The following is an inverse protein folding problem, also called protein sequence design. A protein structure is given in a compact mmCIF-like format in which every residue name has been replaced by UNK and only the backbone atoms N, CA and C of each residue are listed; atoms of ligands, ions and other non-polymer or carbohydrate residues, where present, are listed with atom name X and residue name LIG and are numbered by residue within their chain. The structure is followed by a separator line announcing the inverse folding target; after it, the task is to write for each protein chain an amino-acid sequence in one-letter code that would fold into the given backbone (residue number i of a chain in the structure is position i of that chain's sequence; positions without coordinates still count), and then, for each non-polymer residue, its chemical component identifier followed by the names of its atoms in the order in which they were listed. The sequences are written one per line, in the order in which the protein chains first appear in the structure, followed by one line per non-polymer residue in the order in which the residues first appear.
data_IF_260229601884
#
_entry.id   IF_260229601884
#
_cell.length_a   1.000
_cell.length_b   1.000
_cell.length_c   1.000
_cell.angle_alpha   90.00
_cell.angle_beta   90.00
_cell.angle_gamma   90.00
#
_symmetry.space_group_name_H-M   'P 1'
#
loop_
_entity.id
_entity.type
_entity.pdbx_description
1 polymer ?
#
# COMPACT_ATOMS: atom_id res chain seq x y z
N UNK A 1 7.42 -11.51 1.91
CA UNK A 1 7.01 -10.38 0.71
C UNK A 1 5.60 -10.48 0.59
N UNK A 2 5.19 -9.03 0.28
CA UNK A 2 3.43 -9.26 -0.29
C UNK A 2 3.54 -9.12 -1.72
N UNK A 3 2.06 -8.99 -2.16
CA UNK A 3 1.80 -9.05 -3.26
C UNK A 3 0.98 -7.30 -3.83
N UNK A 4 1.23 -6.98 -4.85
CA UNK A 4 0.94 -5.53 -5.00
C UNK A 4 0.01 -5.59 -6.91
N UNK A 5 -1.00 -4.60 -6.67
CA UNK A 5 -1.77 -4.19 -8.28
C UNK A 5 -1.58 -2.90 -8.19
N UNK A 6 -1.61 -2.16 -8.60
CA UNK A 6 -2.06 -0.85 -9.49
C UNK A 6 -2.46 -1.23 -11.15
N UNK A 7 -3.92 -0.52 -10.73
CA UNK A 7 -4.65 -0.33 -12.17
C UNK A 7 -4.78 1.06 -12.72
N UNK A 8 -4.34 1.67 -13.36
CA UNK A 8 -4.92 2.67 -13.64
C UNK A 8 -5.18 3.20 -15.42
N UNK A 9 -6.31 3.88 -15.39
CA UNK A 9 -6.61 4.04 -16.98
C UNK A 9 -8.02 5.44 -16.89
N UNK A 10 -8.62 5.56 -17.86
CA UNK A 10 -9.60 6.34 -18.45
C UNK A 10 -11.50 5.12 -17.94
N UNK A 11 -11.56 4.23 -18.02
CA UNK A 11 -12.13 3.25 -17.80
C UNK A 11 -11.86 1.81 -17.28
N UNK A 12 -12.12 1.65 -15.93
CA UNK A 12 -11.56 0.17 -15.45
C UNK A 12 -12.72 -1.21 -15.48
N UNK A 13 -13.72 -0.72 -15.73
CA UNK A 13 -14.99 -1.57 -16.39
C UNK A 13 -14.80 -3.25 -16.64
N UNK A 14 -13.23 -3.24 -17.12
CA UNK A 14 -13.29 -4.45 -18.04
C UNK A 14 -12.29 -5.19 -16.92
N UNK A 15 -11.93 -4.97 -15.95
CA UNK A 15 -10.84 -5.19 -14.84
C UNK A 15 -11.28 -5.72 -13.72
N UNK A 16 -12.51 -5.81 -13.61
CA UNK A 16 -13.28 -7.16 -12.73
C UNK A 16 -12.90 -7.96 -12.51
N UNK A 17 -11.99 -9.13 -13.46
CA UNK A 17 -11.86 -10.41 -13.31
C UNK A 17 -10.11 -10.36 -12.40
N UNK A 18 -9.65 -9.10 -13.46
CA UNK A 18 -8.18 -8.67 -13.13
C UNK A 18 -8.04 -8.57 -11.63
N UNK A 19 -8.91 -7.51 -10.77
CA UNK A 19 -9.16 -7.41 -9.46
C UNK A 19 -9.61 -8.60 -8.75
N UNK A 20 -10.48 -9.50 -8.89
CA UNK A 20 -10.93 -10.17 -8.38
C UNK A 20 -10.05 -11.24 -8.24
N UNK A 21 -9.57 -11.77 -9.61
CA UNK A 21 -7.94 -12.79 -9.24
C UNK A 21 -6.74 -12.52 -8.67
N UNK A 22 -6.68 -11.10 -8.32
CA UNK A 22 -5.59 -10.83 -7.85
C UNK A 22 -5.92 -11.28 -6.12
N UNK A 23 -6.92 -11.38 -5.25
CA UNK A 23 -7.22 -12.24 -4.45
C UNK A 23 -7.04 -13.77 -4.37
N UNK A 24 -7.22 -14.20 -5.27
CA UNK A 24 -6.38 -15.78 -5.17
C UNK A 24 -4.63 -16.10 -5.58
N UNK A 25 -3.91 -14.72 -5.65
CA UNK A 25 -2.57 -14.55 -5.56
C UNK A 25 -1.90 -14.77 -3.53
N UNK A 26 -3.17 -14.34 -2.87
CA UNK A 26 -3.19 -14.93 -1.52
C UNK A 26 -2.66 -16.27 -1.22
N UNK A 27 -3.32 -17.36 -2.06
CA UNK A 27 -2.61 -19.00 -1.73
C UNK A 27 -1.38 -19.14 -2.95
N UNK A 28 -1.33 -18.81 -3.89
CA UNK A 28 -0.34 -19.00 -5.04
C UNK A 28 0.21 -18.25 -5.57
N UNK A 29 0.63 -17.20 -4.32
CA UNK A 29 1.92 -15.77 -5.03
C UNK A 29 2.89 -16.35 -4.33
N UNK A 30 4.25 -16.34 -5.00
CA UNK A 30 5.22 -16.77 -4.97
C UNK A 30 5.58 -15.86 -3.46
N UNK A 31 6.50 -16.71 -2.87
CA UNK A 31 6.72 -16.48 -1.69
C UNK A 31 8.27 -16.67 -1.30
N UNK A 32 8.93 -15.37 -0.55
CA UNK A 32 10.64 -15.82 -0.20
C UNK A 32 11.05 -16.97 0.18
N UNK A 33 11.87 -17.30 -0.49
CA UNK A 33 12.82 -18.91 -0.12
C UNK A 33 13.06 -19.10 1.42
N UNK A 34 12.52 -20.07 1.63
CA UNK A 34 12.50 -20.64 3.36
C UNK A 34 11.06 -19.75 3.92
N UNK A 35 10.46 -18.98 3.28
CA UNK A 35 9.06 -18.58 3.78
C UNK A 35 7.79 -19.19 3.91
N UNK A 36 7.09 -19.37 4.77
CA UNK A 36 5.77 -19.92 4.84
C UNK A 36 4.90 -19.76 3.22
N UNK A 37 4.31 -20.90 2.50
CA UNK A 37 3.67 -20.22 1.43
C UNK A 37 2.27 -19.21 1.77
N UNK A 38 1.94 -18.39 0.82
CA UNK A 38 0.81 -17.66 0.69
C UNK A 38 1.11 -16.53 1.36
N UNK A 39 0.36 -15.10 1.11
CA UNK A 39 0.23 -14.34 1.67
C UNK A 39 -1.03 -14.10 2.33
N UNK A 40 -1.56 -14.71 3.45
CA UNK A 40 -2.61 -14.98 4.09
C UNK A 40 -2.71 -13.84 5.31
N UNK A 41 -2.24 -12.80 6.14
CA UNK A 41 -2.35 -11.94 6.50
C UNK A 41 -2.91 -10.45 7.06
N UNK A 42 -3.49 -10.57 5.50
CA UNK A 42 -4.46 -9.30 5.26
C UNK A 42 -4.51 -8.96 3.57
N UNK A 43 -5.45 -7.93 3.21
CA UNK A 43 -5.64 -7.66 2.69
C UNK A 43 -5.99 -6.40 2.84
N UNK A 44 -5.99 -5.60 1.31
CA UNK A 44 -6.93 -3.98 1.10
C UNK A 44 -6.80 -3.72 -0.43
N UNK A 45 -7.60 -2.80 -0.53
CA UNK A 45 -7.97 -2.23 -1.96
C UNK A 45 -8.24 -0.88 -1.45
N UNK A 46 -8.06 -0.04 -2.27
CA UNK A 46 -8.88 1.12 -2.76
C UNK A 46 -9.29 1.55 -4.20
N UNK A 47 -9.81 2.53 -4.36
CA UNK A 47 -10.33 3.02 -5.28
C UNK A 47 -10.59 4.63 -5.78
N UNK A 48 -10.06 4.82 -6.40
CA UNK A 48 -10.76 6.70 -6.91
C UNK A 48 -10.95 6.92 -8.35
N UNK A 49 -11.72 7.86 -8.61
CA UNK A 49 -12.34 8.37 -9.45
C UNK A 49 -11.98 9.58 -9.60
N UNK A 50 -11.34 10.19 -10.52
CA UNK A 50 -11.35 11.79 -10.89
C UNK A 50 -10.77 12.43 -9.85
N UNK A 51 -9.86 11.84 -9.14
CA UNK A 51 -8.76 12.27 -8.48
C UNK A 51 -9.12 12.02 -6.48
N UNK A 52 -10.38 11.32 -6.70
CA UNK A 52 -11.27 11.05 -5.13
C UNK A 52 -10.88 9.90 -4.74
N UNK A 53 -10.76 9.73 -3.87
CA UNK A 53 -10.85 8.27 -3.04
C UNK A 53 -12.63 7.88 -3.21
N UNK A 54 -12.65 6.79 -3.92
CA UNK A 54 -14.54 6.69 -3.78
C UNK A 54 -14.78 5.34 -2.78
N UNK A 55 -13.57 4.44 -3.08
CA UNK A 55 -13.64 3.45 -1.78
C UNK A 55 -12.20 3.10 -1.12
N UNK A 56 -12.39 2.31 -0.30
CA UNK A 56 -11.24 2.03 0.77
C UNK A 56 -11.52 0.65 1.48
N UNK A 57 -11.08 -0.48 1.41
CA UNK A 57 -11.68 -1.28 2.05
C UNK A 57 -10.17 -2.56 2.78
N UNK A 58 -9.61 -2.70 3.95
CA UNK A 58 -8.61 -3.26 4.44
C UNK A 58 -9.24 -4.65 5.50
N UNK A 59 -8.66 -5.56 5.37
CA UNK A 59 -8.75 -6.34 6.48
C UNK A 59 -7.79 -7.22 6.78
N UNK A 60 -7.23 -8.35 8.42
CA UNK A 60 -7.03 -8.84 8.83
C UNK A 60 -6.37 -10.36 8.23
N UNK A 61 -7.53 -10.56 7.83
CA UNK A 61 -7.90 -12.34 7.03
C UNK A 61 -7.29 -12.53 5.48
N UNK A 62 -6.83 -13.83 4.99
CA UNK A 62 -6.72 -14.10 3.53
C UNK A 62 -8.11 -13.09 2.53
N UNK A 63 -7.12 -13.06 1.66
CA UNK A 63 -8.20 -12.71 0.22
C UNK A 63 -8.84 -13.85 -0.74
N UNK A 64 -7.74 -15.32 -0.56
CA UNK A 64 -8.41 -15.96 -1.08
C UNK A 64 -9.81 -17.03 -1.18
N UNK A 65 -10.41 -17.14 -1.80
CA UNK A 65 -11.90 -17.58 -1.59
C UNK A 65 -12.87 -17.39 -0.26
N UNK A 66 -12.02 -15.86 -0.31
CA UNK A 66 -13.07 -14.89 0.60
C UNK A 66 -14.05 -14.06 0.42
N UNK A 67 -15.26 -14.66 0.93
CA UNK A 67 -16.79 -13.27 0.63
C UNK A 67 -16.21 -11.86 0.27
N UNK A 68 -15.62 -11.73 1.81
CA UNK A 68 -15.53 -10.23 2.07
C UNK A 68 -14.34 -9.59 0.90
N UNK A 69 -13.35 -10.36 0.52
CA UNK A 69 -13.12 -9.67 -0.56
C UNK A 69 -13.93 -9.30 -1.75
N UNK A 70 -14.76 -10.99 -1.82
CA UNK A 70 -15.51 -10.48 -3.71
C UNK A 70 -16.40 -9.33 -3.84
N UNK A 71 -17.33 -9.22 -2.53
CA UNK A 71 -17.75 -8.20 -2.16
C UNK A 71 -17.38 -6.77 -2.52
N UNK A 72 -15.90 -6.71 -1.72
CA UNK A 72 -15.21 -5.46 -1.59
C UNK A 72 -14.48 -5.24 -2.79
N UNK A 73 -14.39 -6.32 -3.64
CA UNK A 73 -13.68 -6.29 -5.42
C UNK A 73 -14.70 -5.54 -5.92
N UNK A 74 -16.16 -6.29 -5.88
CA UNK A 74 -16.92 -5.64 -7.20
C UNK A 74 -17.63 -4.08 -6.37
N UNK A 75 -17.43 -3.80 -5.12
CA UNK A 75 -17.61 -3.00 -4.63
C UNK A 75 -16.69 -1.62 -5.06
N UNK A 76 -15.41 -2.07 -5.21
CA UNK A 76 -14.53 -1.09 -5.82
C UNK A 76 -14.53 -0.69 -7.21
N UNK A 77 -14.86 -1.75 -7.81
CA UNK A 77 -15.85 -1.51 -9.13
C UNK A 77 -16.84 -0.56 -9.88
N UNK A 78 -17.50 -1.27 -8.86
CA UNK A 78 -18.97 -0.50 -9.12
C UNK A 78 -19.08 0.84 -8.61
N UNK A 79 -18.37 1.60 -7.95
CA UNK A 79 -17.48 2.99 -8.25
C UNK A 79 -16.83 3.36 -9.28
N UNK A 80 -17.11 2.61 -10.54
CA UNK A 80 -16.33 3.17 -11.74
C UNK A 80 -15.01 3.95 -11.66
N UNK A 81 -13.70 3.46 -11.50
CA UNK A 81 -13.16 4.10 -10.95
C UNK A 81 -12.08 4.21 -11.95
N UNK A 82 -11.12 5.29 -12.28
CA UNK A 82 -9.99 5.40 -13.13
C UNK A 82 -8.59 4.91 -12.33
N UNK A 83 -8.38 4.72 -11.12
CA UNK A 83 -7.49 3.70 -9.99
C UNK A 83 -7.87 2.84 -9.01
N UNK A 84 -7.07 1.54 -9.06
CA UNK A 84 -7.46 0.83 -8.13
C UNK A 84 -6.17 0.33 -7.80
N UNK A 85 -5.82 0.36 -6.33
CA UNK A 85 -4.47 0.18 -5.94
C UNK A 85 -4.93 -1.06 -4.83
N UNK A 86 -4.63 -2.68 -4.91
CA UNK A 86 -4.26 -3.42 -4.12
C UNK A 86 -3.31 -4.11 -3.38
N UNK A 87 -3.30 -4.76 -2.24
CA UNK A 87 -2.16 -4.92 -1.66
C UNK A 87 -2.28 -6.44 -0.69
N UNK A 88 -1.99 -7.64 -0.70
CA UNK A 88 -1.81 -9.30 0.05
C UNK A 88 -0.64 -9.03 1.00
N UNK A 89 -1.16 -8.90 2.29
CA UNK A 89 0.10 -8.65 3.44
C UNK A 89 0.51 -10.21 3.34
N UNK A 90 1.85 -10.06 3.78
CA UNK A 90 2.84 -11.00 4.52
C UNK A 90 3.62 -10.27 5.50
N UNK A 91 3.47 -11.19 6.30
CA UNK A 91 4.02 -11.29 7.46
C UNK A 91 4.12 -12.09 8.42
N UNK A 92 5.36 -12.45 9.71
CA UNK A 92 5.95 -12.76 10.68
C UNK A 92 4.68 -12.25 12.12
N UNK A 93 3.97 -11.47 11.87
CA UNK A 93 3.70 -11.06 13.01
C UNK A 93 2.43 -11.50 13.21
N UNK A 94 1.30 -11.17 14.49
CA UNK A 94 -0.04 -10.96 14.46
C UNK A 94 -0.83 -10.35 13.21
N UNK A 95 -1.38 -10.69 12.66
CA UNK A 95 -2.48 -10.14 11.60
C UNK A 95 -3.22 -8.90 12.47
N UNK A 96 -3.30 -7.84 11.73
CA UNK A 96 -3.97 -6.86 12.38
C UNK A 96 -4.32 -5.53 11.13
N UNK A 97 -5.50 -5.31 11.07
CA UNK A 97 -6.41 -4.19 10.19
C UNK A 97 -5.16 -2.89 10.11
N UNK A 98 -5.12 -2.22 10.80
CA UNK A 98 -4.65 -1.12 10.69
C UNK A 98 -3.17 -1.35 9.95
N UNK A 99 -2.46 -2.31 10.17
CA UNK A 99 -1.13 -2.50 9.39
C UNK A 99 -1.30 -3.42 8.34
N UNK A 100 -2.71 -3.50 7.25
CA UNK A 100 -2.81 -3.37 6.19
C UNK A 100 -2.71 -2.61 5.19
N UNK A 101 -2.23 -2.68 4.11
CA UNK A 101 -2.12 -1.42 2.80
C UNK A 101 -3.55 -2.38 2.19
N UNK A 102 -3.23 -0.91 1.60
CA UNK A 102 -3.09 1.23 1.30
C UNK A 102 -3.11 1.54 2.41
N UNK A 103 -1.64 2.02 3.18
CA UNK A 103 -1.92 3.39 3.59
C UNK A 103 -2.93 4.41 3.14
N UNK A 104 -3.70 5.74 3.60
CA UNK A 104 -4.55 6.37 2.74
C UNK A 104 -4.47 7.43 3.96
N UNK A 105 -3.65 8.46 3.57
CA UNK A 105 -3.96 9.78 4.22
C UNK A 105 -3.71 11.26 3.41
N UNK A 106 -3.86 12.42 3.81
CA UNK A 106 -3.79 13.92 2.77
C UNK A 106 -4.32 13.34 1.23
N UNK A 107 -5.27 12.89 0.65
CA UNK A 107 -5.52 12.49 -0.16
C UNK A 107 -4.69 11.65 -1.32
N UNK A 108 -3.31 10.94 -0.77
CA UNK A 108 -2.53 9.80 -0.95
C UNK A 108 -2.85 8.74 -0.73
N UNK A 109 -2.78 7.73 -1.92
CA UNK A 109 -2.66 6.06 -0.92
C UNK A 109 -1.01 5.42 -1.36
N UNK A 110 -0.71 4.36 -0.33
CA UNK A 110 0.34 3.83 -0.30
C UNK A 110 0.74 2.57 -0.31
N UNK A 111 1.34 2.26 -0.74
CA UNK A 111 1.91 0.66 -0.66
C UNK A 111 3.26 0.43 -0.57
N UNK A 112 3.88 -0.25 0.64
CA UNK A 112 5.21 -0.89 0.61
C UNK A 112 5.09 -2.16 0.45
N UNK A 113 6.00 -2.65 -0.42
CA UNK A 113 6.56 -4.55 -0.50
C UNK A 113 7.96 -4.31 -0.28
N UNK A 114 8.48 -4.78 0.85
CA UNK A 114 9.44 -4.83 1.65
C UNK A 114 9.41 -4.57 2.95
N UNK A 115 11.05 -4.55 3.93
CA UNK A 115 11.24 -4.02 5.44
C UNK A 115 12.01 -3.33 4.78
N UNK A 116 12.05 -2.50 5.85
CA UNK A 116 12.78 -1.55 6.65
C UNK A 116 13.28 -2.11 8.06
N UNK A 117 14.32 -1.95 8.14
CA UNK A 117 15.15 -2.22 9.81
C UNK A 117 15.53 -1.25 10.64
N UNK A 118 14.98 -1.19 11.42
CA UNK A 118 15.21 0.15 12.65
C UNK A 118 14.79 1.28 11.79
N UNK A 119 13.27 1.15 11.54
CA UNK A 119 12.55 2.35 11.02
C UNK A 119 11.90 3.20 12.38
N UNK A 120 12.60 3.58 13.40
CA UNK A 120 12.47 4.49 14.76
C UNK A 120 13.39 5.74 14.19
N UNK A 121 14.23 4.84 13.45
CA UNK A 121 15.85 6.09 12.86
C UNK A 121 15.12 7.07 11.20
N UNK A 122 14.04 6.75 10.98
CA UNK A 122 13.45 7.66 10.41
C UNK A 122 13.05 9.11 11.36
N UNK A 123 13.28 9.96 10.65
CA UNK A 123 13.17 11.25 11.69
C UNK A 123 11.75 12.24 11.50
N UNK A 124 11.23 11.21 12.10
CA UNK A 124 9.42 11.83 12.18
C UNK A 124 9.30 12.78 13.47
N UNK A 125 8.42 13.95 12.82
CA UNK A 125 8.38 15.04 14.04
C UNK A 125 6.89 14.45 14.64
N UNK A 126 6.95 14.87 15.82
CA UNK A 126 5.65 14.58 16.86
C UNK A 126 4.35 15.09 16.08
N UNK A 127 4.00 15.40 15.00
CA UNK A 127 2.53 15.20 14.35
C UNK A 127 2.67 14.53 13.57
N UNK A 128 3.69 13.92 12.99
CA UNK A 128 3.64 12.68 12.19
C UNK A 128 3.35 11.60 12.82
N UNK A 129 4.39 11.32 14.26
CA UNK A 129 3.92 10.43 14.91
C UNK A 129 2.79 10.37 15.53
N UNK A 130 2.21 11.32 15.68
CA UNK A 130 0.35 11.36 16.22
C UNK A 130 -0.66 10.99 15.37
N UNK A 131 -0.02 10.84 13.90
CA UNK A 131 -1.33 10.27 12.99
C UNK A 131 -1.21 8.71 12.42
N UNK A 132 0.17 7.96 13.45
CA UNK A 132 -0.06 6.69 13.32
C UNK A 132 -1.19 6.08 14.17
N UNK A 133 -1.72 4.97 13.15
CA UNK A 133 -2.84 4.27 13.32
C UNK A 133 -2.07 3.01 13.76
N UNK A 134 -1.46 2.24 12.99
CA UNK A 134 -0.35 0.64 12.83
C UNK A 134 0.68 1.22 13.67
N UNK A 135 1.51 0.05 13.48
CA UNK A 135 3.00 -0.23 14.18
C UNK A 135 4.00 -0.82 13.05
N UNK A 136 3.90 -0.51 11.70
CA UNK A 136 4.77 -0.85 10.86
C UNK A 136 5.79 -0.04 10.37
N UNK A 137 6.74 -0.35 9.78
CA UNK A 137 7.76 0.60 9.30
C UNK A 137 7.30 0.91 7.90
N UNK A 138 6.66 0.33 7.37
CA UNK A 138 5.75 0.95 6.34
C UNK A 138 4.88 2.15 6.29
N UNK A 139 4.12 1.88 7.13
CA UNK A 139 3.63 3.12 7.69
C UNK A 139 4.16 4.33 8.15
N UNK A 140 5.67 4.37 8.58
CA UNK A 140 6.50 4.87 9.00
C UNK A 140 7.00 5.75 8.35
N UNK A 141 7.12 5.21 7.10
CA UNK A 141 7.77 5.36 5.73
C UNK A 141 6.69 6.27 5.02
N UNK A 142 5.50 5.66 4.99
CA UNK A 142 4.47 6.67 4.43
C UNK A 142 4.26 8.11 5.23
N UNK A 143 4.29 8.20 6.89
CA UNK A 143 4.14 9.05 6.96
C UNK A 143 5.46 10.10 7.02
N UNK A 144 6.29 9.67 7.04
CA UNK A 144 7.90 10.59 6.95
C UNK A 144 7.79 11.22 4.92
N UNK A 145 7.08 10.83 4.77
CA UNK A 145 7.03 11.05 3.08
C UNK A 145 5.89 12.45 2.98
N UNK A 146 4.79 12.03 4.19
CA UNK A 146 3.87 12.94 3.87
C UNK A 146 4.42 14.51 4.61
N UNK A 147 5.06 14.23 6.25
CA UNK A 147 5.69 15.10 6.86
C UNK A 147 6.49 16.20 5.39
N UNK A 148 6.98 15.58 4.65
CA UNK A 148 8.29 16.47 3.74
C UNK A 148 6.98 17.06 2.56
N UNK A 149 6.04 16.52 2.56
CA UNK A 149 4.88 17.50 1.74
C UNK A 149 4.44 18.68 2.96
N UNK A 150 3.81 18.34 3.92
CA UNK A 150 3.50 19.24 5.18
C UNK A 150 3.81 20.54 5.91
N UNK A 151 5.80 19.75 5.76
CA UNK A 151 6.59 20.78 6.24
C UNK A 151 7.35 21.69 4.78
N UNK A 152 7.09 21.52 3.31
CA UNK A 152 7.63 21.82 2.43
C UNK A 152 9.15 21.75 2.14
N UNK A 153 8.82 20.68 2.91
CA UNK A 153 10.85 19.98 2.30
C UNK A 153 10.83 19.68 1.02
N UNK A 154 9.50 19.07 0.67
CA UNK A 154 9.25 18.36 -0.62
C UNK A 154 8.11 19.08 -1.68
N UNK A 155 8.72 19.73 -2.86
CA UNK A 155 7.39 20.38 -3.33
C UNK A 155 6.05 19.79 -3.89
N UNK A 156 6.39 17.99 -4.10
CA UNK A 156 5.16 17.28 -4.64
C UNK A 156 5.59 16.13 -4.17
N UNK A 157 5.12 14.95 -4.34
CA UNK A 157 4.44 13.65 -4.21
C UNK A 157 5.38 12.75 -4.22
N UNK A 158 5.96 13.24 -5.56
CA UNK A 158 7.40 12.14 -6.91
C UNK A 158 8.21 12.89 -5.44
N UNK A 159 9.17 13.97 -5.15
CA UNK A 159 10.05 14.57 -4.72
C UNK A 159 10.58 14.22 -3.44
N UNK A 160 8.98 14.13 -2.83
CA UNK A 160 9.39 13.25 -1.32
C UNK A 160 9.14 12.08 -1.29
N UNK A 161 8.52 11.45 -2.05
CA UNK A 161 8.81 9.65 -2.38
C UNK A 161 10.53 9.62 -2.75
N UNK A 162 10.76 9.85 -3.82
CA UNK A 162 12.28 10.24 -3.83
C UNK A 162 13.47 10.12 -2.64
N UNK A 163 12.88 11.53 -2.02
CA UNK A 163 13.70 11.88 -1.42
C UNK A 163 13.88 11.20 0.47
N UNK A 164 12.62 10.35 0.55
CA UNK A 164 12.36 9.65 1.54
C UNK A 164 12.62 8.31 1.06
N UNK A 165 13.08 7.66 -0.02
CA UNK A 165 13.43 6.59 -0.31
C UNK A 165 14.81 6.75 -0.75
N UNK A 166 15.45 7.89 -0.86
CA UNK A 166 16.80 7.74 -0.88
C UNK A 166 17.52 8.16 0.86
N UNK A 167 16.65 8.45 0.89
CA UNK A 167 17.38 8.56 3.52
C UNK A 167 17.33 7.06 3.57
N UNK A 168 16.39 6.36 3.29
CA UNK A 168 16.35 4.67 3.79
C UNK A 168 17.29 4.22 3.28
N UNK A 169 17.61 4.16 2.01
CA UNK A 169 18.77 3.64 0.93
C UNK A 169 20.07 4.08 1.51
N UNK A 170 20.21 5.12 1.99
CA UNK A 170 21.80 5.53 2.53
C UNK A 170 21.76 5.39 3.98
N UNK A 171 20.73 5.89 4.29
CA UNK A 171 20.97 5.60 6.31
C UNK A 171 20.49 4.37 7.04
N UNK A 172 19.94 3.41 6.65
CA UNK A 172 18.83 2.19 6.99
C UNK A 172 19.03 0.50 6.37
N UNK A 173 19.55 -0.03 7.12
CA UNK A 173 19.26 -1.80 6.20
C UNK A 173 17.20 -1.78 5.86
N UNK A 174 17.60 -2.32 4.47
CA UNK A 174 16.19 -3.00 4.04
C UNK A 174 16.46 -4.00 3.39
N UNK A 175 14.94 -4.45 3.32
CA UNK A 175 15.20 -5.90 2.15
C UNK A 175 14.74 -5.22 0.96
N UNK A 176 13.77 -4.38 0.59
CA UNK A 176 13.34 -4.48 -0.68
C UNK A 176 12.50 -3.07 -0.47
N UNK A 177 12.69 -1.82 -1.40
CA UNK A 177 11.58 -0.81 -1.42
C UNK A 177 10.81 -0.72 -2.42
N UNK A 178 9.64 -1.92 -2.93
CA UNK A 178 8.85 -1.48 -3.63
C UNK A 178 7.85 -1.02 -3.19
N UNK A 179 7.26 -0.12 -4.04
CA UNK A 179 6.62 1.21 -4.04
C UNK A 179 5.00 1.57 -4.56
N UNK A 180 3.85 1.40 -4.42
CA UNK A 180 3.07 2.10 -5.06
C UNK A 180 2.23 3.53 -4.34
N UNK A 181 2.40 4.35 -4.93
CA UNK A 181 1.93 6.02 -4.79
C UNK A 181 0.93 6.58 -5.45
N UNK A 182 -0.25 6.79 -4.94
CA UNK A 182 -1.10 7.67 -5.86
C UNK A 182 -1.71 8.28 -5.11
N UNK A 183 -2.24 9.70 -5.70
CA UNK A 183 -3.57 10.97 -5.55
C UNK A 183 -4.50 10.63 -5.73
N UNK A 184 -4.67 9.74 -6.80
CA UNK A 184 -5.91 9.10 -7.64
C UNK A 184 -6.32 9.70 -8.77
N UNK A 185 -5.62 10.85 -9.34
CA UNK A 185 -5.08 11.56 -10.40
C UNK A 185 -3.67 10.87 -11.23
N UNK A 186 -2.97 10.67 -10.58
CA UNK A 186 -1.31 10.10 -11.16
C UNK A 186 -1.26 8.78 -9.70
N UNK A 187 -0.63 7.98 -10.45
CA UNK A 187 0.37 6.43 -10.03
C UNK A 187 1.70 6.96 -10.17
N UNK A 188 2.04 6.50 -9.52
CA UNK A 188 4.16 6.35 -9.11
C UNK A 188 3.96 4.91 -8.76
N UNK A 189 4.99 4.32 -9.76
CA UNK A 189 5.39 2.72 -8.95
C UNK A 189 6.84 3.27 -8.95
N UNK A 190 7.67 2.51 -7.87
CA UNK A 190 8.85 2.52 -7.95
C UNK A 190 9.60 0.96 -7.07
N UNK A 191 10.91 0.85 -7.42
CA UNK A 191 11.17 -0.54 -6.85
C UNK A 191 12.55 -0.96 -7.08
N UNK A 192 13.40 -1.38 -5.98
CA UNK A 192 14.58 -2.10 -5.72
C UNK A 192 14.67 -3.04 -4.91
#
# INVERSE_FOLDING_TARGET
MCRLLAIAGTDLSGQSDTVRRFGNLAATGKVAPGSNPGHMDGWGLVAYRDGRLVYQQKEADQADHNPVYTTASAAALGERPTVVIGHLRKTNEKPNRENSHPFTQEGLSFCHNGAIFEPERLPLDAVALKQREGTTDSERFFLYLLQRLRTGLSPDPVTALRDAFYFIRDNLGYSALNIVLSDGSTTWVCGR
#
